data_IF_195564045946
#
_entry.id   IF_195564045946
#
_cell.length_a   1.000
_cell.length_b   1.000
_cell.length_c   1.000
_cell.angle_alpha   90.00
_cell.angle_beta   90.00
_cell.angle_gamma   90.00
#
_symmetry.space_group_name_H-M   'P 1'
#
loop_
_entity.id
_entity.type
_entity.pdbx_description
1 polymer ?
#
# COMPACT_ATOMS: atom_id res chain seq x y z
N UNK A 1 -10.44 -11.49 11.09
CA UNK A 1 -9.81 -10.72 12.41
C UNK A 1 -8.37 -10.74 12.74
N UNK A 2 -7.40 -10.13 13.08
CA UNK A 2 -6.15 -10.43 13.68
C UNK A 2 -5.09 -9.57 13.17
N UNK A 3 -3.96 -9.68 13.29
CA UNK A 3 -2.63 -8.86 13.33
C UNK A 3 -2.08 -8.99 11.98
N UNK A 4 -1.51 -8.39 11.25
CA UNK A 4 -0.91 -8.33 9.97
C UNK A 4 0.57 -7.61 9.95
N UNK A 5 1.62 -8.32 9.19
CA UNK A 5 2.73 -8.23 9.06
C UNK A 5 2.75 -7.31 7.63
N UNK A 6 3.67 -6.52 7.67
CA UNK A 6 4.01 -5.48 6.66
C UNK A 6 5.41 -5.57 5.95
N UNK A 7 6.02 -6.12 5.47
CA UNK A 7 7.32 -5.75 4.92
C UNK A 7 7.38 -5.12 3.83
N UNK A 8 8.62 -4.05 4.16
CA UNK A 8 8.96 -3.01 3.32
C UNK A 8 10.46 -3.17 2.75
N UNK A 9 10.69 -2.71 1.32
CA UNK A 9 11.79 -3.35 0.86
C UNK A 9 12.26 -2.33 -0.09
N UNK A 10 13.26 -1.57 0.71
CA UNK A 10 13.52 -0.25 -0.20
C UNK A 10 14.87 -0.77 -1.35
N UNK A 11 14.65 -0.69 -2.59
CA UNK A 11 15.33 -0.56 -3.54
C UNK A 11 16.02 0.74 -3.99
N UNK A 12 17.00 0.83 -3.12
CA UNK A 12 18.25 2.16 -3.42
C UNK A 12 19.75 1.78 -3.53
N UNK A 13 20.06 2.97 -4.21
CA UNK A 13 21.90 2.71 -3.87
C UNK A 13 21.97 2.93 -2.53
N UNK A 14 23.24 2.51 -2.23
CA UNK A 14 23.85 2.89 -0.88
C UNK A 14 24.44 4.43 -0.49
N UNK A 15 24.12 5.22 -1.50
CA UNK A 15 24.59 6.86 -1.58
C UNK A 15 22.92 7.52 -1.51
N UNK A 16 22.18 6.72 -1.42
CA UNK A 16 20.72 7.40 -1.30
C UNK A 16 20.56 7.73 0.21
N UNK A 17 20.03 9.33 0.31
CA UNK A 17 20.14 9.82 2.56
C UNK A 17 18.66 9.79 2.23
N UNK A 18 17.83 9.70 3.30
CA UNK A 18 16.39 9.88 3.27
C UNK A 18 15.84 9.22 3.93
N UNK A 19 14.54 9.59 4.95
CA UNK A 19 14.12 9.21 5.89
C UNK A 19 12.61 8.99 5.70
N UNK A 20 11.89 7.62 5.46
CA UNK A 20 10.21 7.57 5.77
C UNK A 20 9.88 7.54 6.75
N UNK A 21 8.49 8.20 6.88
CA UNK A 21 7.68 8.01 7.87
C UNK A 21 6.25 7.56 7.67
N UNK A 22 6.16 6.31 8.47
CA UNK A 22 5.08 5.08 7.95
C UNK A 22 4.59 5.32 9.19
N UNK A 23 2.91 5.35 9.03
CA UNK A 23 1.88 5.79 9.60
C UNK A 23 0.44 5.13 9.56
N UNK A 24 0.16 4.87 10.56
CA UNK A 24 -0.97 3.86 10.59
C UNK A 24 -2.25 4.21 11.58
N UNK A 25 -3.05 4.53 10.72
CA UNK A 25 -4.57 4.87 11.69
C UNK A 25 -5.86 3.79 11.37
N UNK A 26 -6.17 3.78 12.63
CA UNK A 26 -7.15 2.67 12.43
C UNK A 26 -8.35 2.88 12.02
N UNK A 27 -8.61 4.18 11.83
CA UNK A 27 -9.83 4.84 11.59
C UNK A 27 -10.12 6.09 10.45
N UNK A 28 -9.42 6.78 10.89
CA UNK A 28 -9.04 8.05 9.59
C UNK A 28 -7.80 8.88 10.23
N UNK A 29 -7.00 8.86 8.89
CA UNK A 29 -5.76 10.00 9.15
C UNK A 29 -6.48 11.57 9.43
N UNK A 30 -6.77 12.02 10.70
CA UNK A 30 -7.39 13.47 10.79
C UNK A 30 -6.69 14.29 10.65
N UNK A 31 -5.18 14.55 10.97
CA UNK A 31 -4.09 15.40 11.04
C UNK A 31 -3.15 14.71 10.39
N UNK A 32 -2.54 15.50 10.37
CA UNK A 32 -0.51 15.13 9.85
C UNK A 32 0.51 15.89 11.24
N UNK A 33 -0.31 15.41 12.15
CA UNK A 33 0.58 15.97 13.43
C UNK A 33 1.14 14.42 13.84
N UNK A 34 2.49 14.53 13.98
CA UNK A 34 3.54 13.56 14.42
C UNK A 34 3.20 13.36 15.80
N UNK A 35 2.58 13.52 16.90
CA UNK A 35 1.77 13.41 18.26
C UNK A 35 0.50 12.59 18.51
N UNK A 36 -0.24 12.02 17.48
CA UNK A 36 -1.39 11.57 17.54
C UNK A 36 -1.27 9.54 17.31
N UNK A 37 -0.74 9.76 15.87
CA UNK A 37 -0.71 8.07 15.26
C UNK A 37 0.32 7.63 15.72
N UNK A 38 0.11 6.29 15.43
CA UNK A 38 1.16 5.13 15.30
C UNK A 38 2.38 5.32 14.54
N UNK A 39 3.64 5.52 14.56
CA UNK A 39 4.36 5.93 13.97
C UNK A 39 5.60 5.20 13.88
N UNK A 40 6.15 4.74 12.57
CA UNK A 40 7.02 4.36 12.48
C UNK A 40 8.61 5.00 11.66
N UNK A 41 9.66 5.77 11.85
CA UNK A 41 10.84 6.63 11.29
C UNK A 41 11.83 5.40 10.53
N UNK A 42 12.36 5.52 9.34
CA UNK A 42 12.68 4.56 8.88
C UNK A 42 13.76 5.36 8.24
N UNK A 43 15.22 4.91 8.37
CA UNK A 43 16.32 5.70 7.71
C UNK A 43 17.08 4.81 6.98
N UNK A 44 16.71 5.20 5.58
CA UNK A 44 17.00 4.33 4.48
C UNK A 44 18.80 4.25 4.43
N UNK A 45 19.01 4.91 4.66
CA UNK A 45 20.87 4.41 4.96
C UNK A 45 21.22 3.26 6.09
N UNK A 46 20.76 2.99 6.53
CA UNK A 46 20.36 2.04 8.27
C UNK A 46 19.71 0.76 7.70
N UNK A 47 18.74 0.69 7.11
CA UNK A 47 17.61 -0.39 7.12
C UNK A 47 17.17 -0.35 5.61
N UNK A 48 17.37 -1.13 4.99
CA UNK A 48 16.33 -1.24 3.64
C UNK A 48 15.59 -1.98 3.26
N UNK A 49 15.10 -2.63 4.78
CA UNK A 49 14.22 -4.06 5.09
C UNK A 49 13.79 -4.53 6.24
N UNK A 50 12.47 -3.75 6.59
CA UNK A 50 11.88 -3.33 7.34
C UNK A 50 10.44 -4.05 7.59
N UNK A 51 9.98 -4.69 8.56
CA UNK A 51 8.60 -5.15 8.95
C UNK A 51 7.94 -4.64 10.32
N UNK A 52 6.62 -4.38 10.21
CA UNK A 52 5.79 -4.03 11.06
C UNK A 52 4.51 -4.61 11.55
N UNK A 53 4.63 -4.20 12.43
CA UNK A 53 3.24 -5.75 12.87
C UNK A 53 2.40 -4.43 13.59
N UNK A 54 1.08 -4.65 12.21
CA UNK A 54 -0.20 -4.05 12.25
C UNK A 54 -1.52 -4.59 13.42
N UNK A 55 -1.83 -4.21 14.63
CA UNK A 55 -2.67 -5.02 15.14
C UNK A 55 -3.78 -5.24 14.80
N UNK A 56 -5.06 -5.48 16.01
CA UNK A 56 -5.90 -5.27 15.33
C UNK A 56 -6.67 -3.81 15.91
N UNK A 57 -7.41 -2.85 15.01
CA UNK A 57 -7.29 -1.69 15.89
C UNK A 57 -8.89 -1.64 15.48
N UNK A 58 -9.52 -2.24 15.40
CA UNK A 58 -11.27 -2.07 15.02
C UNK A 58 -11.70 -2.36 15.96
N UNK A 59 -12.90 -1.54 16.56
CA UNK A 59 -13.59 -1.27 17.31
C UNK A 59 -14.50 -3.21 17.18
N UNK A 60 -14.79 -3.34 15.83
CA UNK A 60 -15.81 -4.43 16.02
C UNK A 60 -14.94 -5.87 16.13
N UNK A 61 -15.16 -6.53 16.75
CA UNK A 61 -14.64 -8.28 16.40
C UNK A 61 -13.52 -8.73 15.70
N UNK A 62 -14.81 -8.77 14.40
CA UNK A 62 -14.60 -9.19 12.81
C UNK A 62 -15.08 -7.68 11.99
N UNK A 63 -14.20 -7.76 10.81
CA UNK A 63 -14.41 -6.75 9.76
C UNK A 63 -15.31 -7.98 8.55
N UNK A 64 -16.43 -6.90 7.95
CA UNK A 64 -16.95 -8.16 6.77
C UNK A 64 -15.43 -8.12 5.78
N UNK A 65 -15.23 -9.38 5.02
CA UNK A 65 -14.43 -9.62 3.60
C UNK A 65 -15.06 -8.84 2.37
N UNK A 66 -14.66 -8.48 1.28
CA UNK A 66 -15.02 -7.73 0.25
C UNK A 66 -15.13 -8.95 -0.77
N UNK A 67 -15.72 -9.04 -1.54
CA UNK A 67 -15.93 -9.45 -2.74
C UNK A 67 -14.66 -9.32 -4.19
N UNK A 68 -14.11 -10.53 -4.39
CA UNK A 68 -13.20 -10.88 -4.89
C UNK A 68 -13.61 -9.99 -6.13
N UNK A 69 -12.67 -8.75 -6.82
CA UNK A 69 -12.80 -8.54 -8.22
C UNK A 69 -13.69 -7.14 -8.60
N UNK A 70 -14.77 -6.42 -6.92
CA UNK A 70 -15.69 -5.58 -7.05
C UNK A 70 -14.72 -4.68 -6.03
N UNK A 71 -13.69 -4.87 -5.37
CA UNK A 71 -12.72 -3.38 -4.64
C UNK A 71 -12.11 -2.65 -5.58
N UNK A 72 -12.27 -1.46 -5.24
CA UNK A 72 -11.22 -0.43 -5.37
C UNK A 72 -9.85 -0.61 -5.30
N UNK A 73 -9.20 0.08 -5.78
CA UNK A 73 -7.50 -0.23 -5.33
C UNK A 73 -7.34 -0.03 -4.10
N UNK A 74 -6.46 -0.94 -3.37
CA UNK A 74 -6.26 -1.14 -1.85
C UNK A 74 -5.42 -0.35 -1.31
N UNK A 75 -4.62 0.38 -2.47
CA UNK A 75 -3.63 1.83 -2.38
C UNK A 75 -3.58 2.22 -3.48
N UNK A 76 -3.18 3.61 -3.38
CA UNK A 76 -3.25 4.61 -3.93
C UNK A 76 -1.98 5.70 -3.85
N UNK A 77 -1.94 6.72 -4.68
CA UNK A 77 -0.53 7.37 -4.28
C UNK A 77 -1.35 8.41 -4.46
N UNK A 78 -0.94 9.38 -3.45
CA UNK A 78 -1.38 10.77 -2.71
C UNK A 78 -3.00 10.53 -1.76
N UNK A 79 -3.45 11.76 -1.70
CA UNK A 79 -4.58 11.90 -1.06
C UNK A 79 -5.47 10.58 -0.91
N UNK A 80 -5.25 9.47 -0.52
CA UNK A 80 -6.64 8.55 0.08
C UNK A 80 -6.83 8.90 1.11
N UNK A 81 -8.39 9.41 0.40
CA UNK A 81 -9.32 10.24 1.44
C UNK A 81 -10.66 8.44 2.07
N UNK A 82 -9.82 8.20 3.38
CA UNK A 82 -10.47 7.27 3.26
C UNK A 82 -12.17 7.92 3.53
N UNK A 83 -13.02 7.07 3.01
CA UNK A 83 -14.67 7.03 3.91
C UNK A 83 -14.97 7.57 4.76
N UNK A 84 -15.72 8.74 4.75
CA UNK A 84 -15.70 9.26 6.50
C UNK A 84 -16.64 8.06 6.89
N UNK A 85 -16.38 7.60 8.07
CA UNK A 85 -16.88 6.65 8.87
C UNK A 85 -15.87 5.31 9.70
N UNK A 86 -16.03 4.82 10.36
CA UNK A 86 -15.90 3.54 10.88
C UNK A 86 -15.52 2.58 9.61
N UNK A 87 -14.12 2.22 9.53
CA UNK A 87 -14.47 0.94 8.62
C UNK A 87 -14.76 -0.23 8.66
N UNK A 88 -15.89 -0.60 8.26
CA UNK A 88 -16.92 -2.21 8.00
C UNK A 88 -15.55 -3.27 7.52
N UNK A 89 -14.89 -2.59 6.13
CA UNK A 89 -13.98 -3.90 5.27
C UNK A 89 -12.58 -3.76 5.77
N UNK A 90 -12.05 -2.90 6.01
CA UNK A 90 -10.57 -2.71 6.35
C UNK A 90 -9.90 -2.22 8.13
N UNK A 91 -8.72 -2.42 8.50
CA UNK A 91 -8.62 -2.14 9.31
C UNK A 91 -7.96 -1.11 9.64
N UNK A 92 -8.31 0.11 8.90
CA UNK A 92 -7.76 1.69 8.96
C UNK A 92 -6.91 1.41 7.81
N UNK A 93 -5.72 2.55 7.52
CA UNK A 93 -5.13 2.74 6.55
C UNK A 93 -3.39 3.17 6.98
N UNK A 94 -2.26 2.60 6.34
CA UNK A 94 -0.84 2.97 6.55
C UNK A 94 -0.69 3.52 5.05
N UNK A 95 0.19 4.42 6.12
CA UNK A 95 0.24 5.51 5.05
C UNK A 95 1.96 6.04 4.98
N UNK A 96 1.96 6.02 4.20
CA UNK A 96 4.07 6.43 3.91
C UNK A 96 4.26 7.55 3.27
N UNK A 97 5.05 8.76 4.47
CA UNK A 97 5.08 10.06 4.09
C UNK A 97 6.76 10.40 3.99
N UNK A 98 7.06 10.92 3.37
CA UNK A 98 8.56 11.55 3.05
C UNK A 98 8.83 12.32 4.43
N UNK A 99 10.44 12.14 5.24
CA UNK A 99 10.48 13.14 6.28
C UNK A 99 11.25 14.15 6.13
N UNK A 100 12.32 13.61 5.04
CA UNK A 100 13.71 14.64 4.80
C UNK A 100 13.36 14.55 2.92
N UNK A 101 13.66 15.48 2.52
CA UNK A 101 14.17 15.49 1.04
C UNK A 101 15.26 13.95 0.74
N UNK A 102 15.34 13.51 0.28
CA UNK A 102 16.10 12.20 -0.84
C UNK A 102 17.24 13.00 -1.17
N UNK A 103 18.45 12.78 -0.86
CA UNK A 103 19.94 12.87 -1.31
C UNK A 103 19.87 12.14 -2.24
N UNK A 104 20.82 12.30 -3.32
CA UNK A 104 20.83 11.04 -4.38
C UNK A 104 22.13 11.29 -5.25
N UNK A 105 23.17 10.72 -5.59
CA UNK A 105 24.28 10.74 -5.78
C UNK A 105 24.42 11.21 -7.39
N UNK A 106 24.22 12.72 -7.61
CA UNK A 106 24.25 13.09 -8.81
C UNK A 106 22.97 12.73 -9.64
N UNK A 107 22.83 13.57 -10.93
CA UNK A 107 21.68 13.77 -11.64
C UNK A 107 21.91 11.99 -12.42
N UNK A 108 22.26 10.99 -12.21
CA UNK A 108 21.95 9.99 -12.94
C UNK A 108 21.66 8.77 -11.42
N UNK A 109 21.50 9.53 -10.73
CA UNK A 109 20.83 8.52 -9.25
C UNK A 109 19.58 8.14 -9.64
N UNK A 110 19.22 6.90 -10.37
CA UNK A 110 17.72 6.50 -10.64
C UNK A 110 16.75 6.60 -9.16
N UNK A 111 15.91 6.52 -9.77
CA UNK A 111 14.47 6.57 -8.90
C UNK A 111 14.87 5.39 -7.29
N UNK A 112 13.74 5.22 -6.47
CA UNK A 112 13.86 4.31 -5.39
C UNK A 112 12.57 3.71 -5.71
N UNK A 113 13.06 2.77 -5.55
CA UNK A 113 11.72 2.03 -5.25
C UNK A 113 11.01 1.27 -3.92
N UNK A 114 9.93 0.85 -3.61
CA UNK A 114 9.17 0.68 -2.44
C UNK A 114 8.71 -0.75 -2.92
N UNK A 115 9.12 -1.83 -2.64
CA UNK A 115 8.15 -3.07 -2.18
C UNK A 115 7.80 -3.02 -1.10
N UNK A 116 6.15 -3.33 -1.39
CA UNK A 116 5.35 -3.70 0.21
C UNK A 116 4.91 -5.15 -0.12
N UNK A 117 5.14 -5.87 1.19
CA UNK A 117 4.59 -7.21 1.45
C UNK A 117 3.53 -7.26 2.50
N UNK A 118 2.87 -8.00 2.27
CA UNK A 118 1.80 -8.50 3.54
C UNK A 118 1.51 -9.89 4.21
N UNK A 119 1.84 -9.79 5.07
CA UNK A 119 1.41 -11.87 5.58
C UNK A 119 0.19 -11.22 6.90
N UNK A 120 -0.43 -12.37 7.34
CA UNK A 120 -1.27 -12.59 8.34
C UNK A 120 0.02 -12.78 8.99
N UNK A 121 -0.72 -12.20 10.92
CA UNK A 121 -0.27 -12.79 12.54
C UNK A 121 -0.52 -14.64 12.27
N UNK A 122 -0.12 -14.70 13.29
CA UNK A 122 -0.48 -16.06 13.45
C UNK A 122 -2.01 -16.12 15.29
N UNK A 123 -2.85 -14.91 14.67
CA UNK A 123 -3.53 -14.68 15.69
C UNK A 123 -4.74 -14.35 14.20
N UNK A 124 -4.65 -14.60 13.16
CA UNK A 124 -6.13 -14.18 12.07
C UNK A 124 -6.41 -15.75 12.03
N UNK A 125 -7.80 -15.07 12.27
CA UNK A 125 -9.24 -16.12 12.06
C UNK A 125 -10.13 -15.43 11.13
N UNK A 126 -11.02 -16.57 10.84
CA UNK A 126 -12.22 -15.70 9.55
C UNK A 126 -13.56 -16.62 10.32
N UNK A 127 -14.80 -15.85 10.10
CA UNK A 127 -15.66 -16.80 10.48
C UNK A 127 -16.92 -16.55 8.91
N UNK A 128 -17.93 -17.51 9.51
CA UNK A 128 -19.01 -17.84 8.31
C UNK A 128 -18.62 -18.18 6.86
N UNK A 129 -18.08 -19.31 6.34
CA UNK A 129 -17.52 -19.98 5.44
C UNK A 129 -18.99 -19.76 4.03
N UNK A 130 -18.21 -19.19 2.99
CA UNK A 130 -19.36 -19.10 2.15
C UNK A 130 -18.39 -19.05 0.58
N UNK A 131 -19.64 -18.89 -0.59
CA UNK A 131 -19.31 -19.11 -1.92
C UNK A 131 -19.31 -17.56 -2.39
N UNK A 132 -19.78 -16.58 -1.28
CA UNK A 132 -20.05 -15.11 -2.48
C UNK A 132 -18.83 -14.81 -2.65
N UNK A 133 -18.12 -14.61 -1.60
CA UNK A 133 -16.39 -14.19 -1.90
C UNK A 133 -15.66 -13.87 -3.13
N UNK A 134 -16.11 -15.46 -3.74
CA UNK A 134 -15.69 -15.72 -5.28
C UNK A 134 -16.64 -15.81 -5.91
N UNK A 135 -17.32 -16.00 -5.93
CA UNK A 135 -19.05 -16.04 -6.86
C UNK A 135 -18.87 -14.90 -7.95
N UNK A 136 -18.32 -13.28 -7.67
CA UNK A 136 -17.89 -12.40 -8.56
C UNK A 136 -16.19 -12.56 -9.31
N UNK A 137 -15.48 -13.44 -8.67
CA UNK A 137 -14.07 -13.69 -9.52
C UNK A 137 -14.04 -14.17 -10.93
N UNK A 138 -13.88 -13.43 -11.67
CA UNK A 138 -13.78 -13.45 -13.29
C UNK A 138 -12.38 -13.65 -13.58
N UNK A 139 -11.54 -14.39 -13.59
CA UNK A 139 -9.69 -14.31 -13.62
C UNK A 139 -10.07 -13.60 -15.30
N UNK A 140 -8.85 -12.75 -15.41
CA UNK A 140 -8.22 -12.25 -16.71
C UNK A 140 -8.01 -13.30 -17.81
N UNK A 141 -9.00 -13.34 -18.63
CA UNK A 141 -8.57 -14.27 -19.85
C UNK A 141 -7.26 -14.22 -20.33
N UNK A 142 -6.56 -15.24 -20.79
CA UNK A 142 -5.48 -15.46 -20.68
C UNK A 142 -5.10 -14.53 -21.79
N UNK A 143 -3.56 -13.88 -21.64
CA UNK A 143 -3.52 -12.91 -21.94
C UNK A 143 -2.98 -12.95 -23.39
N UNK A 144 -2.97 -13.82 -23.95
CA UNK A 144 -2.97 -14.10 -25.75
C UNK A 144 -4.45 -13.57 -26.30
N UNK A 145 -5.59 -13.10 -25.50
CA UNK A 145 -6.60 -12.93 -25.98
C UNK A 145 -6.78 -10.87 -25.57
N UNK A 146 -6.02 -10.30 -26.32
CA UNK A 146 -5.74 -8.36 -26.08
C UNK A 146 -7.13 -8.10 -26.54
N UNK A 147 -8.33 -8.65 -26.95
CA UNK A 147 -9.52 -8.03 -27.10
C UNK A 147 -10.53 -7.90 -26.05
N UNK A 148 -10.20 -8.59 -24.92
CA UNK A 148 -11.55 -8.64 -23.80
C UNK A 148 -10.46 -8.43 -22.47
N UNK A 149 -10.31 -7.15 -22.43
CA UNK A 149 -10.24 -6.64 -21.01
C UNK A 149 -10.55 -5.41 -20.52
N UNK A 150 -11.77 -5.51 -19.32
CA UNK A 150 -12.05 -4.55 -19.13
C UNK A 150 -11.43 -4.31 -17.39
N UNK A 151 -10.54 -3.98 -18.16
CA UNK A 151 -8.79 -4.42 -16.81
C UNK A 151 -7.71 -3.38 -17.39
N UNK A 152 -7.04 -2.19 -17.42
CA UNK A 152 -5.81 -1.58 -17.74
C UNK A 152 -5.01 -2.83 -17.74
N UNK A 153 -4.48 -3.89 -18.61
CA UNK A 153 -3.30 -4.41 -19.23
C UNK A 153 -2.05 -3.38 -18.89
N UNK A 154 -1.45 -3.34 -17.69
CA UNK A 154 0.37 -2.47 -17.88
C UNK A 154 0.98 -3.40 -18.80
N UNK A 155 1.34 -3.62 -20.02
CA UNK A 155 2.29 -3.94 -21.09
C UNK A 155 3.48 -4.11 -20.34
N UNK A 156 3.78 -5.00 -20.20
CA UNK A 156 5.49 -5.02 -19.52
C UNK A 156 6.54 -4.59 -20.86
N UNK A 157 6.13 -3.95 -21.88
CA UNK A 157 6.90 -3.32 -22.68
C UNK A 157 7.38 -1.75 -21.90
N UNK A 158 8.06 -1.81 -20.73
CA UNK A 158 9.08 -1.23 -21.58
C UNK A 158 8.81 0.55 -21.67
N UNK A 159 8.12 1.62 -21.83
CA UNK A 159 8.32 2.57 -21.13
C UNK A 159 6.93 3.41 -20.44
N UNK A 160 6.94 3.84 -18.83
CA UNK A 160 6.52 4.88 -18.81
C UNK A 160 6.99 6.73 -18.37
N UNK A 161 6.85 7.21 -19.84
CA UNK A 161 7.48 8.20 -20.16
C UNK A 161 6.73 9.14 -19.50
N UNK A 162 7.02 10.06 -18.29
CA UNK A 162 6.33 11.07 -17.66
C UNK A 162 5.92 12.38 -18.72
N UNK A 163 5.21 12.79 -18.91
CA UNK A 163 4.79 13.67 -19.76
C UNK A 163 5.38 14.70 -18.94
N UNK A 164 6.62 15.69 -19.02
CA UNK A 164 7.18 16.81 -19.52
C UNK A 164 6.49 17.96 -20.51
N UNK A 165 5.82 18.54 -19.80
CA UNK A 165 4.76 19.38 -20.62
C UNK A 165 6.13 20.78 -20.69
N UNK A 166 6.58 21.23 -21.78
CA UNK A 166 7.57 22.24 -21.66
C UNK A 166 6.08 23.02 -22.86
N UNK A 167 5.44 24.37 -21.86
CA UNK A 167 4.83 24.94 -23.01
C UNK A 167 5.98 25.96 -23.71
N UNK A 168 5.70 26.08 -24.85
CA UNK A 168 6.18 27.07 -26.14
C UNK A 168 6.49 28.67 -25.04
#
# INVERSE_FOLDING_TARGET
>A
AGSMKIRFSIIASKYHRGRLRIVYDPYRQVSSETNVNRQYILDITEDNDFTIDVGWGSKFPYLQTENMGTTNPMYTVGDFLPVSGEPLTYNGTLSVYVLNELASPGQEGGGIEVNVHTAMCTDFDFLDPTDQIVATFNPPADASNANNTGYPVVSLDGSVGFPITSTS
#
